data_IF_348952522172
#
_entry.id   IF_348952522172
#
_cell.length_a   1.000
_cell.length_b   1.000
_cell.length_c   1.000
_cell.angle_alpha   90.00
_cell.angle_beta   90.00
_cell.angle_gamma   90.00
#
_symmetry.space_group_name_H-M   'P 1'
#
loop_
_entity.id
_entity.type
_entity.pdbx_description
1 polymer ?
#
# COMPACT_ATOMS: atom_id res chain seq x y z
N UNK A 1 -8.51 15.09 -23.20
CA UNK A 1 -7.45 14.74 -24.00
C UNK A 1 -7.92 14.65 -25.27
N UNK A 2 -7.51 14.87 -26.61
CA UNK A 2 -8.08 15.12 -28.01
C UNK A 2 -6.28 15.27 -29.19
N UNK A 3 -6.38 14.00 -29.67
CA UNK A 3 -5.48 14.47 -30.57
C UNK A 3 -5.38 15.68 -31.52
N UNK A 4 -6.31 15.92 -32.26
CA UNK A 4 -6.87 17.27 -32.63
C UNK A 4 -6.28 18.30 -31.57
N UNK A 5 -6.12 18.50 -30.50
CA UNK A 5 -5.85 19.58 -29.78
C UNK A 5 -4.17 19.34 -29.45
N UNK A 6 -3.79 18.75 -29.93
CA UNK A 6 -2.21 18.22 -29.43
C UNK A 6 -2.19 17.88 -27.91
N UNK A 7 -2.91 17.74 -27.52
CA UNK A 7 -2.57 18.12 -25.89
C UNK A 7 -2.98 16.33 -25.38
N UNK A 8 -2.40 15.37 -25.91
CA UNK A 8 -2.54 13.66 -25.72
C UNK A 8 -0.71 13.53 -25.14
N UNK A 9 -1.29 12.69 -24.10
CA UNK A 9 0.06 12.47 -23.09
C UNK A 9 0.20 10.90 -23.80
N UNK A 10 1.35 10.50 -24.31
CA UNK A 10 1.65 9.20 -24.41
C UNK A 10 1.63 8.65 -23.38
N UNK A 11 0.57 7.27 -23.23
CA UNK A 11 0.77 6.85 -21.94
C UNK A 11 2.07 5.95 -21.93
N UNK A 12 2.69 5.06 -22.81
CA UNK A 12 4.29 4.27 -23.03
C UNK A 12 4.83 4.94 -22.29
N UNK A 13 5.02 7.11 -22.95
CA UNK A 13 5.89 7.40 -22.40
C UNK A 13 6.27 7.59 -21.18
N UNK A 14 4.85 8.06 -20.73
CA UNK A 14 4.45 7.79 -19.06
C UNK A 14 4.66 6.32 -18.40
N UNK A 15 4.89 5.79 -18.55
CA UNK A 15 5.26 4.05 -18.32
C UNK A 15 6.39 3.76 -18.17
N UNK A 16 7.11 4.49 -19.39
CA UNK A 16 8.65 4.09 -19.61
C UNK A 16 9.18 5.21 -18.67
N UNK A 17 8.80 6.47 -18.41
CA UNK A 17 9.31 7.25 -17.14
C UNK A 17 9.26 7.09 -15.99
N UNK A 18 7.87 6.76 -15.64
CA UNK A 18 7.42 6.64 -13.86
C UNK A 18 6.77 5.35 -13.76
N UNK A 19 7.19 4.23 -14.59
CA UNK A 19 6.04 3.01 -13.88
C UNK A 19 4.68 2.70 -14.60
N UNK A 20 4.65 1.74 -14.83
CA UNK A 20 3.09 1.39 -14.97
C UNK A 20 1.94 2.10 -13.74
N UNK A 21 2.57 1.37 -12.69
CA UNK A 21 1.87 1.67 -11.51
C UNK A 21 1.76 3.00 -11.11
N UNK A 22 2.56 3.97 -11.14
CA UNK A 22 2.59 5.63 -11.03
C UNK A 22 0.97 5.49 -11.77
N UNK A 23 1.30 6.00 -13.16
CA UNK A 23 0.34 5.66 -14.37
C UNK A 23 -1.08 5.53 -13.63
N UNK A 24 -1.65 3.68 -13.40
CA UNK A 24 -2.79 3.17 -13.04
C UNK A 24 -3.04 3.88 -11.88
N UNK A 25 -2.82 4.49 -10.66
CA UNK A 25 -2.57 4.66 -9.72
C UNK A 25 -3.30 6.58 -10.37
N UNK A 26 -2.52 6.99 -11.06
CA UNK A 26 -2.57 8.96 -11.23
C UNK A 26 -4.22 8.91 -12.00
N UNK A 27 -4.11 7.58 -12.46
CA UNK A 27 -5.71 7.67 -13.61
C UNK A 27 -7.25 7.41 -12.80
N UNK A 28 -6.73 6.84 -11.75
CA UNK A 28 -7.65 6.78 -10.61
C UNK A 28 -7.47 7.30 -9.15
N UNK A 29 -6.93 7.66 -8.30
CA UNK A 29 -6.99 8.77 -7.27
C UNK A 29 -7.47 9.69 -7.74
N UNK A 30 -8.25 9.81 -6.13
CA UNK A 30 -8.97 11.10 -6.21
C UNK A 30 -10.20 11.62 -7.52
N UNK A 31 -10.11 10.30 -8.41
CA UNK A 31 -11.16 10.34 -9.43
C UNK A 31 -12.93 10.04 -9.04
N UNK A 32 -13.88 10.64 -9.02
CA UNK A 32 -15.12 11.30 -8.96
C UNK A 32 -15.58 10.30 -9.72
N UNK A 33 -16.83 9.72 -9.40
CA UNK A 33 -17.64 8.77 -10.50
C UNK A 33 -18.42 9.97 -11.00
N UNK A 34 -17.97 9.07 -12.58
CA UNK A 34 -18.37 10.12 -13.89
C UNK A 34 -17.85 12.08 -14.12
N UNK A 35 -16.62 11.78 -13.62
CA UNK A 35 -15.43 13.04 -13.27
C UNK A 35 -14.35 12.84 -14.50
N UNK A 36 -14.39 14.10 -14.89
CA UNK A 36 -13.32 14.17 -16.44
C UNK A 36 -11.86 14.33 -15.27
N UNK A 37 -11.12 13.04 -16.03
CA UNK A 37 -9.37 13.01 -15.51
C UNK A 37 -8.63 13.77 -16.11
N UNK A 38 -8.05 14.57 -14.71
CA UNK A 38 -7.04 15.62 -15.80
C UNK A 38 -5.83 15.07 -15.16
N UNK A 39 -5.13 14.15 -15.97
CA UNK A 39 -3.83 13.74 -15.81
C UNK A 39 -2.80 14.69 -16.38
N UNK A 40 -1.69 14.49 -15.57
CA UNK A 40 -0.35 15.62 -15.70
C UNK A 40 0.48 14.86 -14.80
N UNK A 41 1.82 15.09 -16.01
CA UNK A 41 3.31 14.82 -15.30
C UNK A 41 3.67 14.39 -13.68
N UNK A 42 2.95 15.91 -13.19
CA UNK A 42 3.12 15.73 -11.96
C UNK A 42 2.10 14.60 -10.53
N UNK A 43 0.98 14.87 -11.44
CA UNK A 43 -0.08 13.72 -11.09
C UNK A 43 1.29 11.99 -11.11
N UNK A 44 1.72 11.80 -12.16
CA UNK A 44 2.28 11.00 -12.31
C UNK A 44 3.06 10.13 -11.61
N UNK A 45 4.17 11.47 -11.70
CA UNK A 45 5.51 11.62 -10.70
C UNK A 45 5.03 11.68 -9.33
N UNK A 46 3.94 12.36 -8.43
CA UNK A 46 3.81 12.06 -7.72
C UNK A 46 3.20 10.64 -6.89
N UNK A 47 2.69 10.06 -7.84
CA UNK A 47 2.62 8.33 -8.07
C UNK A 47 3.55 7.59 -7.79
N UNK A 48 4.88 7.65 -8.62
CA UNK A 48 6.09 7.19 -8.51
C UNK A 48 7.20 7.58 -6.96
N UNK A 49 6.74 8.58 -6.55
CA UNK A 49 7.65 8.65 -4.97
C UNK A 49 6.63 7.91 -4.41
N UNK A 50 5.33 7.64 -4.39
CA UNK A 50 4.11 6.75 -3.67
C UNK A 50 4.99 5.20 -3.59
N UNK A 51 5.23 4.69 -5.22
CA UNK A 51 5.75 3.72 -5.04
C UNK A 51 6.79 3.62 -4.17
N UNK A 52 7.99 4.21 -4.11
CA UNK A 52 8.97 4.45 -3.58
C UNK A 52 8.90 4.36 -2.13
N UNK A 53 7.68 5.03 -1.50
CA UNK A 53 7.54 5.03 -0.23
C UNK A 53 7.09 3.85 0.12
N UNK A 54 6.09 3.19 -0.39
CA UNK A 54 5.92 1.35 -0.38
C UNK A 54 7.14 0.87 -0.24
N UNK A 55 8.38 0.53 -1.39
CA UNK A 55 9.49 0.26 -0.93
C UNK A 55 10.14 0.21 -0.15
N UNK A 56 10.22 1.98 0.57
CA UNK A 56 10.94 1.71 1.52
C UNK A 56 10.33 1.33 2.88
N UNK A 57 9.68 1.44 2.82
CA UNK A 57 8.50 0.89 4.17
C UNK A 57 8.75 -0.51 4.64
N UNK A 58 8.94 -1.43 3.47
CA UNK A 58 9.51 -2.65 2.76
C UNK A 58 10.68 -3.33 3.71
N UNK A 59 11.76 -2.35 3.34
CA UNK A 59 12.80 -2.16 3.28
C UNK A 59 13.33 -2.24 4.47
N UNK A 60 12.39 -1.28 5.44
CA UNK A 60 12.65 -0.51 6.31
C UNK A 60 12.09 -2.15 7.57
N UNK A 61 11.17 -2.92 7.41
CA UNK A 61 10.54 -4.00 7.93
C UNK A 61 11.50 -4.55 8.18
N UNK A 62 12.55 -5.16 6.35
CA UNK A 62 13.17 -6.39 6.41
C UNK A 62 13.96 -5.87 7.18
N UNK A 63 14.66 -4.77 7.25
CA UNK A 63 16.17 -4.51 7.98
C UNK A 63 15.85 -4.82 9.38
N UNK A 64 14.90 -4.05 9.90
CA UNK A 64 14.17 -4.95 11.86
C UNK A 64 13.81 -6.36 11.77
N UNK A 65 13.99 -7.37 10.71
CA UNK A 65 14.08 -9.02 10.63
C UNK A 65 15.10 -9.30 10.10
N UNK A 66 16.08 -8.67 9.95
CA UNK A 66 17.21 -9.10 9.56
C UNK A 66 16.97 -10.36 8.10
N UNK A 67 16.31 -9.40 7.30
CA UNK A 67 15.89 -10.22 5.83
C UNK A 67 14.70 -11.53 6.20
N UNK A 68 14.64 -11.66 7.33
CA UNK A 68 13.43 -12.81 7.40
C UNK A 68 11.79 -12.38 7.25
N UNK A 69 11.24 -13.59 7.12
CA UNK A 69 9.88 -12.95 7.12
C UNK A 69 8.89 -12.25 8.52
N UNK A 70 8.27 -11.08 8.58
CA UNK A 70 7.77 -10.50 9.52
C UNK A 70 7.32 -11.74 11.01
N UNK A 71 7.52 -11.76 12.09
CA UNK A 71 6.49 -12.60 12.93
C UNK A 71 5.09 -12.76 12.44
N UNK A 72 4.37 -13.69 12.74
CA UNK A 72 3.14 -13.83 12.13
C UNK A 72 2.48 -12.63 13.86
N UNK A 73 1.23 -11.93 12.76
CA UNK A 73 0.55 -10.95 14.04
C UNK A 73 -0.65 -11.76 14.47
N UNK A 74 -0.65 -11.80 15.99
CA UNK A 74 -1.80 -12.72 16.85
C UNK A 74 -1.90 -10.99 17.89
N UNK A 75 -3.66 -11.08 17.49
CA UNK A 75 -4.73 -10.13 18.37
C UNK A 75 -3.99 -10.78 20.33
N UNK A 76 -3.76 -12.19 20.71
CA UNK A 76 -3.59 -12.45 21.91
C UNK A 76 -2.08 -11.95 21.71
N UNK A 77 -1.21 -12.17 21.21
CA UNK A 77 0.54 -11.25 21.50
C UNK A 77 0.54 -10.48 22.71
N UNK A 78 2.07 -11.21 23.22
CA UNK A 78 2.13 -10.62 24.40
C UNK A 78 3.08 -8.85 24.02
N UNK A 79 3.26 -7.81 24.49
CA UNK A 79 4.10 -6.50 24.33
C UNK A 79 3.23 -5.90 23.45
N UNK A 80 2.27 -5.95 22.82
CA UNK A 80 1.07 -4.84 22.29
C UNK A 80 1.14 -3.96 23.24
N UNK A 81 1.74 -2.27 22.65
CA UNK A 81 1.34 -0.78 22.98
C UNK A 81 -0.26 -0.55 22.77
N UNK A 82 -0.59 0.56 23.42
CA UNK A 82 -1.73 1.41 22.68
C UNK A 82 -1.47 1.78 20.99
N UNK A 83 -0.50 1.89 20.80
CA UNK A 83 -0.27 2.55 19.06
C UNK A 83 -0.11 1.60 18.37
N UNK A 84 0.13 -0.12 18.76
CA UNK A 84 -0.04 -1.01 17.99
C UNK A 84 -1.41 -1.32 17.91
N UNK A 85 -2.34 -0.81 18.93
CA UNK A 85 -3.95 -1.04 19.15
C UNK A 85 -4.48 0.17 18.06
N UNK A 86 -3.62 0.87 17.46
CA UNK A 86 -4.73 2.23 17.02
C UNK A 86 -4.32 1.98 15.60
N UNK A 87 -3.12 1.68 15.18
CA UNK A 87 -2.92 1.10 13.78
C UNK A 87 -3.65 -0.02 13.52
N UNK A 88 -3.61 -1.05 14.30
CA UNK A 88 -4.81 -2.34 13.93
C UNK A 88 -6.17 -1.58 13.82
N UNK A 89 -6.68 -0.99 14.58
CA UNK A 89 -8.12 -0.57 14.34
C UNK A 89 -7.87 0.08 13.27
N UNK A 90 -7.12 1.33 12.56
CA UNK A 90 -7.18 1.91 11.80
C UNK A 90 -7.66 1.12 10.44
N UNK A 91 -6.31 0.08 10.62
CA UNK A 91 -6.54 -0.34 9.26
C UNK A 91 -7.51 -1.51 9.15
N UNK A 92 -8.51 -1.90 10.47
CA UNK A 92 -9.75 -2.99 9.95
C UNK A 92 -10.75 -1.72 9.41
N UNK A 93 -10.65 -0.57 9.85
CA UNK A 93 -11.49 0.18 9.35
C UNK A 93 -11.39 0.98 7.99
N UNK A 94 -10.01 0.71 7.66
CA UNK A 94 -9.85 1.21 6.40
C UNK A 94 -10.10 -0.07 4.93
N UNK A 95 -9.93 -1.46 5.86
CA UNK A 95 -10.08 -2.50 5.40
C UNK A 95 -11.77 -2.48 4.44
N UNK A 96 -12.06 -2.58 5.89
CA UNK A 96 -14.33 -2.05 5.56
C UNK A 96 -14.22 -1.04 4.35
N UNK A 97 -13.89 0.29 4.62
CA UNK A 97 -14.00 1.30 3.81
C UNK A 97 -13.41 1.05 2.52
N UNK A 98 -12.49 0.58 2.03
CA UNK A 98 -11.88 0.18 0.51
C UNK A 98 -12.83 -0.94 0.24
N UNK A 99 -12.70 -2.33 1.06
CA UNK A 99 -14.00 -2.97 -0.01
C UNK A 99 -15.43 -2.56 -0.30
N UNK A 100 -15.85 -1.45 0.93
CA UNK A 100 -17.17 -0.84 0.02
C UNK A 100 -16.95 -0.14 -0.81
N UNK A 101 -16.08 0.42 -1.13
CA UNK A 101 -15.91 1.61 -2.17
C UNK A 101 -15.75 0.52 -3.59
N UNK A 102 -14.24 -0.29 -3.64
CA UNK A 102 -14.57 -1.51 -4.56
C UNK A 102 -15.60 -1.75 -4.90
N UNK A 103 -16.73 -2.51 -4.19
CA UNK A 103 -18.05 -3.33 -4.63
C UNK A 103 -18.87 -2.35 -4.88
N UNK A 104 -18.92 -0.81 -4.65
CA UNK A 104 -19.94 0.70 -5.31
C UNK A 104 -19.05 0.57 -6.58
N UNK A 105 -18.31 0.24 -6.93
CA UNK A 105 -17.22 1.00 -8.03
C UNK A 105 -16.74 2.35 -7.47
N UNK A 106 -16.31 2.77 -6.44
CA UNK A 106 -15.80 3.47 -6.39
C UNK A 106 -15.07 3.80 -5.96
N UNK A 107 -14.03 3.25 -7.28
CA UNK A 107 -12.49 3.36 -7.48
C UNK A 107 -11.64 4.37 -6.76
N UNK A 108 -11.59 5.87 -6.88
CA UNK A 108 -11.26 6.77 -6.42
C UNK A 108 -11.20 7.21 -5.06
N UNK A 109 -12.02 6.54 -4.54
CA UNK A 109 -11.96 7.12 -3.28
C UNK A 109 -11.48 6.08 -2.41
N UNK A 110 -11.64 4.41 -2.76
CA UNK A 110 -10.54 3.30 -2.52
C UNK A 110 -9.41 3.80 -2.53
N UNK A 111 -8.85 4.23 -3.70
CA UNK A 111 -7.24 5.05 -3.58
C UNK A 111 -6.79 5.79 -2.78
N UNK A 112 -7.88 6.94 -3.05
CA UNK A 112 -7.46 8.46 -1.80
C UNK A 112 -7.35 7.16 -0.57
N UNK A 113 -8.42 6.87 0.01
CA UNK A 113 -8.08 6.22 1.58
C UNK A 113 -7.10 5.80 1.75
N UNK A 114 -6.39 4.51 0.57
CA UNK A 114 -5.35 4.31 0.64
C UNK A 114 -4.16 4.86 0.60
N UNK A 115 -4.18 5.86 0.32
CA UNK A 115 -3.13 6.68 -0.15
C UNK A 115 -3.04 7.35 1.32
N UNK A 116 -3.98 7.98 2.02
CA UNK A 116 -3.88 8.88 2.99
C UNK A 116 -3.94 7.61 4.30
N UNK A 117 -4.14 6.97 4.32
CA UNK A 117 -3.91 5.73 5.19
C UNK A 117 -1.98 5.14 5.17
N UNK A 118 -1.49 4.80 4.16
CA UNK A 118 -0.33 4.18 4.18
C UNK A 118 0.76 5.33 4.14
N UNK A 119 0.52 6.91 3.65
CA UNK A 119 1.37 7.74 3.64
C UNK A 119 1.10 8.56 5.28
N UNK A 120 0.35 8.68 5.67
CA UNK A 120 0.20 9.57 6.51
C UNK A 120 -0.25 9.20 8.55
N UNK A 121 -0.88 7.86 7.85
CA UNK A 121 -1.40 6.93 9.43
C UNK A 121 -0.14 5.85 9.21
N UNK A 122 0.48 5.75 8.19
CA UNK A 122 0.94 4.17 8.82
C UNK A 122 3.02 5.00 8.42
N UNK A 123 2.87 5.35 7.90
CA UNK A 123 4.46 5.38 7.27
C UNK A 123 4.92 6.63 7.97
N UNK A 124 4.59 8.11 8.32
CA UNK A 124 4.98 9.23 8.69
C UNK A 124 4.46 8.80 10.44
N UNK A 125 3.45 8.43 10.73
CA UNK A 125 3.68 7.97 12.34
C UNK A 125 3.86 6.67 12.54
N UNK A 126 3.16 5.29 12.35
CA UNK A 126 3.50 4.61 12.75
C UNK A 126 4.46 3.66 12.82
N UNK A 127 5.25 3.90 11.95
CA UNK A 127 6.33 3.65 11.18
C UNK A 127 7.62 4.57 12.07
N UNK A 128 7.02 5.31 11.88
CA UNK A 128 8.15 6.43 12.69
C UNK A 128 8.36 6.00 14.76
N UNK A 129 7.20 5.86 14.80
CA UNK A 129 6.93 5.70 16.12
C UNK A 129 7.64 4.34 17.15
N UNK A 130 7.94 3.33 15.55
CA UNK A 130 8.11 1.61 15.44
C UNK A 130 9.87 1.81 15.88
N UNK A 131 10.49 2.89 15.48
CA UNK A 131 12.05 2.41 15.25
C UNK A 131 12.96 2.37 16.44
N UNK A 132 12.48 3.04 17.83
CA UNK A 132 13.33 3.05 18.69
C UNK A 132 12.67 1.36 18.64
N UNK A 133 11.33 0.85 18.94
CA UNK A 133 11.03 -0.66 19.83
C UNK A 133 11.89 -1.80 18.73
N UNK A 134 12.14 -1.17 17.34
CA UNK A 134 12.75 -2.41 16.41
C UNK A 134 14.05 -2.40 16.96
N UNK A 135 15.12 -1.15 17.18
CA UNK A 135 16.77 -1.36 17.61
C UNK A 135 16.38 -1.79 18.81
N UNK A 136 15.53 -1.73 19.91
CA UNK A 136 15.03 -2.47 20.92
C UNK A 136 15.15 -4.11 20.98
N UNK A 137 14.75 -4.95 19.87
CA UNK A 137 14.51 -6.23 19.13
C UNK A 137 12.62 -6.30 19.73
N UNK A 138 11.95 -5.51 20.38
CA UNK A 138 10.51 -5.70 20.43
C UNK A 138 10.01 -6.84 18.75
N UNK A 139 9.62 -8.06 19.27
CA UNK A 139 9.30 -8.33 18.15
C UNK A 139 7.77 -8.58 17.74
N UNK A 140 6.53 -7.68 18.82
CA UNK A 140 5.66 -7.27 18.71
C UNK A 140 5.09 -6.63 17.65
N UNK A 141 6.31 -5.43 17.60
CA UNK A 141 6.63 -4.22 16.73
C UNK A 141 6.27 -4.47 15.18
N UNK A 142 7.39 -5.62 15.19
CA UNK A 142 7.46 -5.89 14.04
C UNK A 142 6.39 -7.25 13.15
N UNK A 143 5.79 -7.88 14.15
CA UNK A 143 4.78 -8.82 13.81
C UNK A 143 3.73 -7.19 13.08
N UNK A 144 3.30 -6.64 13.98
CA UNK A 144 2.12 -4.75 13.84
C UNK A 144 2.84 -4.56 12.15
N UNK A 145 3.83 -4.40 12.28
CA UNK A 145 4.25 -3.35 11.04
C UNK A 145 3.81 -4.66 9.64
N UNK A 146 4.07 -6.06 9.88
CA UNK A 146 4.06 -7.07 8.46
C UNK A 146 2.95 -7.18 8.46
N UNK A 147 1.87 -7.52 9.37
CA UNK A 147 0.29 -7.35 9.66
C UNK A 147 -0.25 -5.71 8.22
N UNK A 148 0.42 -4.83 9.01
CA UNK A 148 -0.01 -3.45 8.78
C UNK A 148 -0.11 -3.64 7.03
N UNK A 149 1.08 -3.95 6.77
CA UNK A 149 2.22 -3.66 5.32
C UNK A 149 1.58 -4.59 4.52
N UNK A 150 1.39 -6.15 5.15
CA UNK A 150 0.94 -7.01 3.61
C UNK A 150 -0.62 -6.80 3.66
N UNK A 151 -1.64 -6.31 4.47
CA UNK A 151 -2.77 -5.81 4.27
C UNK A 151 -2.44 -4.70 3.72
N UNK A 152 -1.86 -3.92 3.30
CA UNK A 152 -2.05 -2.86 2.75
C UNK A 152 -1.72 -3.07 1.16
N UNK A 153 -0.69 -3.80 1.35
CA UNK A 153 -0.25 -4.56 -0.74
C UNK A 153 -1.63 -5.09 -0.76
N UNK A 154 -2.49 -6.34 -0.12
CA UNK A 154 -3.41 -6.66 -0.58
C UNK A 154 -4.38 -5.79 -1.45
N UNK A 155 -4.78 -4.69 -0.40
CA UNK A 155 -5.69 -3.40 -0.59
C UNK A 155 -5.08 -3.15 -2.03
N UNK A 156 -3.69 -2.40 -2.19
CA UNK A 156 -3.31 -1.78 -3.43
C UNK A 156 -3.47 -2.56 -4.62
N UNK A 157 -3.03 -3.94 -4.35
CA UNK A 157 -2.45 -4.76 -5.43
C UNK A 157 -3.64 -4.44 -6.96
N UNK A 158 -4.86 -4.32 -6.88
CA UNK A 158 -5.93 -3.75 -7.65
C UNK A 158 -5.29 -2.69 -8.62
N UNK A 159 -4.77 -1.90 -7.75
CA UNK A 159 -4.39 -0.71 -8.52
C UNK A 159 -2.76 -0.37 -8.95
N UNK A 160 -2.54 -0.99 -8.37
CA UNK A 160 -0.78 -0.92 -8.43
C UNK A 160 0.03 -2.93 -8.35
N UNK A 161 -0.78 -3.62 -9.82
CA UNK A 161 -0.18 -4.75 -9.36
C UNK A 161 1.35 -4.99 -9.36
N UNK A 162 2.37 -4.41 -10.52
CA UNK A 162 3.69 -4.50 -10.68
C UNK A 162 4.63 -4.44 -9.26
N UNK A 163 4.35 -3.38 -8.82
CA UNK A 163 5.14 -2.82 -7.36
C UNK A 163 4.77 -3.38 -5.89
N UNK A 164 3.97 -3.92 -6.01
CA UNK A 164 2.97 -4.60 -4.61
C UNK A 164 3.54 -6.41 -5.03
N UNK A 165 3.22 -6.79 -6.05
CA UNK A 165 3.78 -8.07 -6.26
C UNK A 165 5.12 -8.46 -6.39
N UNK A 166 6.11 -7.51 -6.75
CA UNK A 166 7.53 -7.70 -5.74
C UNK A 166 7.67 -7.43 -4.97
N UNK A 167 7.52 -6.61 -4.21
CA UNK A 167 7.38 -6.18 -3.08
C UNK A 167 6.99 -7.50 -2.27
N UNK A 168 5.86 -7.85 -2.03
CA UNK A 168 5.10 -9.15 -1.60
C UNK A 168 6.51 -10.47 -1.77
N UNK A 169 6.78 -10.76 -3.14
CA UNK A 169 7.87 -11.62 -3.87
C UNK A 169 9.00 -11.63 -2.70
N UNK A 170 9.67 -10.49 -2.03
CA UNK A 170 10.77 -10.15 -1.85
C UNK A 170 10.65 -10.43 0.11
N UNK A 171 9.16 -10.27 0.45
CA UNK A 171 9.06 -9.76 2.04
C UNK A 171 8.10 -11.43 2.35
N UNK A 172 7.21 -11.69 1.60
CA UNK A 172 6.04 -12.62 2.29
C UNK A 172 6.18 -14.14 1.80
N UNK A 173 6.88 -14.38 0.51
CA UNK A 173 6.89 -15.25 -0.05
C UNK A 173 8.30 -15.98 -0.21
N UNK A 174 8.62 -16.85 0.92
CA UNK A 174 9.62 -17.70 0.50
C UNK A 174 9.16 -18.98 -0.46
N UNK A 175 8.54 -19.22 -0.51
CA UNK A 175 7.79 -20.34 -1.49
C UNK A 175 7.58 -20.34 -2.82
N UNK A 176 7.40 -19.13 -3.22
CA UNK A 176 7.08 -18.30 -4.31
C UNK A 176 5.94 -18.18 -4.90
N UNK A 177 4.92 -18.30 -3.92
CA UNK A 177 3.52 -17.63 -3.60
C UNK A 177 3.29 -16.26 -3.88
N UNK A 178 1.94 -15.67 -5.12
CA UNK A 178 1.97 -14.45 -5.98
C UNK A 178 0.89 -13.96 -4.95
N UNK A 179 0.95 -12.67 -4.36
CA UNK A 179 0.48 -12.33 -3.95
C UNK A 179 -1.22 -12.03 -4.84
N UNK A 180 -1.42 -12.30 -6.23
CA UNK A 180 -2.62 -12.09 -6.96
C UNK A 180 -3.60 -13.31 -6.72
N UNK A 181 -3.04 -14.25 -5.84
CA UNK A 181 -3.22 -15.29 -5.38
C UNK A 181 -4.20 -15.82 -3.90
N UNK A 182 -3.77 -14.67 -3.31
CA UNK A 182 -3.74 -14.27 -2.05
C UNK A 182 -5.62 -14.14 -1.68
N UNK A 183 -5.94 -14.25 -1.02
CA UNK A 183 -7.34 -13.85 -0.37
C UNK A 183 -7.21 -12.20 0.29
N UNK A 184 -8.46 -12.02 -0.32
CA UNK A 184 -8.70 -10.71 0.23
C UNK A 184 -8.42 -10.32 1.69
N UNK A 185 -8.24 -8.84 2.55
CA UNK A 185 -7.58 -8.67 3.75
C UNK A 185 -9.28 -8.93 4.28
N UNK A 186 -9.39 -9.57 5.81
CA UNK A 186 -10.77 -9.74 6.48
C UNK A 186 -11.63 -10.76 6.10
N UNK A 187 -11.22 -12.06 4.86
CA UNK A 187 -12.13 -13.40 4.44
C UNK A 187 -11.02 -13.62 5.20
N UNK A 188 -11.89 -14.75 5.43
CA UNK A 188 -11.14 -15.83 6.20
C UNK A 188 -11.89 -16.72 5.67
N UNK A 189 -11.15 -18.39 5.15
CA UNK A 189 -11.20 -19.43 4.88
C UNK A 189 -12.49 -19.87 5.85
#
# INVERSE_FOLDING_TARGET
MSKSKGNVIDPLLMVNQYGADALRLALVLGVGPASDVSLSDEKVRGMRNFSTKLWNIGRFILMGTEGQEPPVFDKKMSGLIKDDSEIISSLENLIKQTTTSIESFRFGQATEDLYQFVWHEFADVYVEKSKKRIKDGDTAVLAVLGYVYSSCLKLLHPFMPFVTEVIWQEMFSKDGSLLIKELWPGVKD
#
